data_IF_780392857136
#
_entry.id   IF_780392857136
#
_cell.length_a   1.000
_cell.length_b   1.000
_cell.length_c   1.000
_cell.angle_alpha   90.00
_cell.angle_beta   90.00
_cell.angle_gamma   90.00
#
_symmetry.space_group_name_H-M   'P 1'
#
loop_
_entity.id
_entity.type
_entity.pdbx_description
1 polymer ?
#
# COMPACT_ATOMS: atom_id res chain seq x y z
N UNK A 1 62.91 -33.55 53.41
CA UNK A 1 61.33 -33.56 53.81
C UNK A 1 60.85 -33.57 52.73
N UNK A 2 60.89 -34.65 51.61
CA UNK A 2 59.61 -34.33 50.31
C UNK A 2 58.48 -33.95 50.49
N UNK A 3 57.38 -33.66 50.73
CA UNK A 3 55.58 -34.17 50.72
C UNK A 3 55.14 -34.30 49.08
N UNK A 4 54.73 -35.28 48.97
CA UNK A 4 54.23 -36.06 47.45
C UNK A 4 52.81 -35.43 47.93
N UNK A 5 52.37 -34.43 47.10
CA UNK A 5 51.13 -33.95 46.57
C UNK A 5 50.53 -35.28 46.05
N UNK A 6 49.29 -36.14 46.84
CA UNK A 6 48.78 -36.49 45.84
C UNK A 6 47.35 -36.36 45.20
N UNK A 7 47.39 -36.30 44.03
CA UNK A 7 46.55 -35.71 43.14
C UNK A 7 45.26 -36.77 42.96
N UNK A 8 44.30 -35.93 43.53
CA UNK A 8 42.96 -36.97 43.39
C UNK A 8 42.66 -37.03 42.32
N UNK A 9 42.49 -38.10 40.73
CA UNK A 9 42.28 -37.78 39.73
C UNK A 9 40.23 -37.86 39.99
N UNK A 10 39.44 -36.99 39.83
CA UNK A 10 38.25 -36.86 39.70
C UNK A 10 37.76 -37.70 37.76
N UNK A 11 37.74 -39.22 38.76
CA UNK A 11 36.56 -39.79 37.03
C UNK A 11 35.53 -38.85 37.07
N UNK A 12 35.71 -38.32 35.57
CA UNK A 12 34.41 -37.98 35.16
C UNK A 12 33.49 -38.96 34.07
N UNK A 13 32.56 -39.67 34.99
CA UNK A 13 31.80 -40.96 34.18
C UNK A 13 31.52 -40.22 32.87
N UNK A 14 31.75 -40.51 31.90
CA UNK A 14 31.21 -40.36 30.28
C UNK A 14 29.53 -41.15 30.46
N UNK A 15 28.68 -40.83 30.77
CA UNK A 15 27.51 -41.59 30.14
C UNK A 15 27.64 -41.46 28.99
N UNK A 16 27.78 -42.37 28.44
CA UNK A 16 27.43 -42.83 26.39
C UNK A 16 26.47 -42.94 26.58
N UNK A 17 26.07 -41.81 25.18
CA UNK A 17 24.84 -41.44 25.04
C UNK A 17 24.34 -43.11 24.22
N UNK A 18 22.95 -43.97 24.13
CA UNK A 18 22.15 -44.98 23.42
C UNK A 18 22.00 -44.46 22.15
N UNK A 19 21.74 -44.63 21.22
CA UNK A 19 21.27 -44.37 19.89
C UNK A 19 20.37 -43.95 19.69
N UNK A 20 19.37 -44.81 20.96
CA UNK A 20 17.94 -44.81 20.57
C UNK A 20 17.62 -43.47 21.45
N UNK A 21 18.21 -43.41 22.64
CA UNK A 21 18.17 -41.76 22.91
C UNK A 21 18.66 -40.91 22.10
N UNK A 22 19.41 -40.99 21.34
CA UNK A 22 19.04 -39.85 20.06
C UNK A 22 17.84 -39.94 19.20
N UNK A 23 17.86 -40.82 18.67
CA UNK A 23 16.56 -41.26 17.91
C UNK A 23 15.44 -40.91 18.30
N UNK A 24 14.64 -41.04 19.31
CA UNK A 24 13.46 -40.45 20.09
C UNK A 24 13.50 -39.12 20.30
N UNK A 25 14.73 -38.18 20.63
CA UNK A 25 14.75 -37.10 20.79
C UNK A 25 14.55 -36.40 19.00
N UNK A 26 15.39 -37.01 18.28
CA UNK A 26 15.13 -35.78 16.73
C UNK A 26 13.85 -36.48 16.53
N UNK A 27 13.01 -37.39 16.64
CA UNK A 27 11.68 -37.96 16.31
C UNK A 27 11.20 -36.79 16.86
N UNK A 28 10.81 -36.63 18.11
CA UNK A 28 9.89 -35.84 19.01
C UNK A 28 10.53 -34.02 18.43
N UNK A 29 11.17 -33.39 17.83
CA UNK A 29 11.74 -32.54 17.64
C UNK A 29 11.20 -32.58 16.21
N UNK A 30 11.16 -33.34 15.13
CA UNK A 30 10.52 -33.55 13.88
C UNK A 30 9.10 -33.55 13.98
N UNK A 31 8.61 -33.98 14.93
CA UNK A 31 7.09 -33.78 15.15
C UNK A 31 6.38 -33.09 15.59
N UNK A 32 7.21 -31.82 16.79
CA UNK A 32 7.35 -30.56 16.95
C UNK A 32 7.22 -29.39 15.98
N UNK A 33 8.31 -29.78 14.74
CA UNK A 33 8.70 -29.26 13.90
C UNK A 33 7.67 -28.91 12.87
N UNK A 34 7.14 -29.98 12.70
CA UNK A 34 5.90 -30.79 11.24
C UNK A 34 4.86 -29.89 11.72
N UNK A 35 4.43 -29.92 12.93
CA UNK A 35 3.31 -29.34 13.66
C UNK A 35 3.41 -27.88 13.37
N UNK A 36 4.33 -27.52 13.88
CA UNK A 36 4.55 -25.74 14.10
C UNK A 36 4.71 -24.83 13.01
N UNK A 37 5.52 -25.55 11.82
CA UNK A 37 5.86 -24.99 10.28
C UNK A 37 4.71 -24.60 9.69
N UNK A 38 3.34 -25.30 9.65
CA UNK A 38 2.08 -24.65 8.80
C UNK A 38 1.50 -24.06 9.91
N UNK A 39 1.31 -24.16 10.99
CA UNK A 39 0.88 -23.00 12.25
C UNK A 39 1.92 -21.37 12.07
N UNK A 40 2.99 -21.49 11.58
CA UNK A 40 3.91 -20.58 12.13
C UNK A 40 2.99 -19.10 10.68
N UNK A 41 3.51 -20.06 9.12
CA UNK A 41 3.14 -19.66 8.40
C UNK A 41 1.47 -18.96 8.09
N UNK A 42 0.56 -19.95 8.86
CA UNK A 42 -0.94 -19.15 8.96
C UNK A 42 -0.94 -17.84 9.59
N UNK A 43 -0.10 -17.76 10.25
CA UNK A 43 0.30 -16.66 11.39
C UNK A 43 0.62 -15.60 11.12
N UNK A 44 2.28 -15.69 9.92
CA UNK A 44 2.67 -14.77 9.41
C UNK A 44 1.35 -14.32 8.31
N UNK A 45 0.86 -14.98 7.56
CA UNK A 45 -0.08 -14.34 6.56
C UNK A 45 -1.31 -13.87 6.95
N UNK A 46 -1.86 -14.35 8.30
CA UNK A 46 -3.06 -13.50 9.51
C UNK A 46 -2.13 -12.41 9.26
N UNK A 47 -0.81 -12.06 10.13
CA UNK A 47 -0.14 -10.75 10.51
C UNK A 47 0.20 -9.94 8.79
N UNK A 48 0.60 -10.29 8.23
CA UNK A 48 0.20 -9.40 6.61
C UNK A 48 -1.21 -9.00 6.36
N UNK A 49 -2.80 -9.69 6.24
CA UNK A 49 -3.56 -9.14 6.48
C UNK A 49 -3.99 -8.30 7.41
N UNK A 50 -3.84 -8.38 8.39
CA UNK A 50 -4.33 -7.29 9.56
C UNK A 50 -3.16 -6.35 9.07
N UNK A 51 -2.30 -6.14 8.43
CA UNK A 51 -1.76 -5.05 8.37
C UNK A 51 -1.97 -4.33 7.33
N UNK A 52 -2.24 -5.00 6.28
CA UNK A 52 -3.26 -4.34 5.15
C UNK A 52 -4.24 -3.56 5.52
N UNK A 53 -5.39 -3.94 6.08
CA UNK A 53 -6.30 -3.95 6.71
C UNK A 53 -6.06 -2.68 7.43
N UNK A 54 -4.85 -2.30 8.81
CA UNK A 54 -4.58 -1.39 9.24
C UNK A 54 -4.00 0.10 8.55
N UNK A 55 -3.09 -0.35 7.33
CA UNK A 55 -3.16 0.47 6.43
C UNK A 55 -4.09 1.66 6.05
N UNK A 56 -5.09 0.45 5.26
CA UNK A 56 -6.39 1.13 5.05
C UNK A 56 -7.21 1.95 6.18
N UNK A 57 -7.28 1.53 7.37
CA UNK A 57 -8.06 2.26 8.38
C UNK A 57 -6.78 3.69 8.61
N UNK A 58 -5.77 3.49 8.25
CA UNK A 58 -4.90 4.59 8.44
C UNK A 58 -5.29 5.80 7.28
N UNK A 59 -5.60 5.35 6.46
CA UNK A 59 -5.81 6.02 4.88
C UNK A 59 -7.10 6.47 5.08
N UNK A 60 -7.93 6.10 6.00
CA UNK A 60 -9.13 6.18 5.53
C UNK A 60 -9.48 7.13 7.18
N UNK A 61 -8.63 7.54 7.83
CA UNK A 61 -8.45 8.22 9.59
C UNK A 61 -7.74 9.66 8.46
N UNK A 62 -6.68 9.70 7.72
CA UNK A 62 -6.17 10.44 7.06
C UNK A 62 -7.04 11.90 6.14
N UNK A 63 -7.94 10.42 5.73
CA UNK A 63 -9.12 11.15 4.71
C UNK A 63 -10.33 11.88 5.55
N UNK A 64 -9.98 11.73 6.51
CA UNK A 64 -11.55 12.48 7.62
C UNK A 64 -10.64 13.26 8.26
N UNK A 65 -9.22 13.48 8.43
CA UNK A 65 -8.62 14.82 9.27
C UNK A 65 -8.34 15.61 7.66
N UNK A 66 -7.84 15.56 6.74
CA UNK A 66 -8.15 15.82 5.88
C UNK A 66 -9.55 16.75 5.51
N UNK A 67 -10.79 16.32 5.50
CA UNK A 67 -12.22 16.38 5.29
C UNK A 67 -12.33 17.89 6.45
N UNK A 68 -11.77 17.38 7.93
CA UNK A 68 -12.07 18.42 9.19
C UNK A 68 -11.40 19.27 8.86
N UNK A 69 -9.90 19.49 8.49
CA UNK A 69 -9.31 20.62 7.73
C UNK A 69 -9.75 21.43 6.82
N UNK A 70 -10.04 21.31 5.74
CA UNK A 70 -10.68 21.46 4.65
C UNK A 70 -12.06 21.60 4.17
N UNK A 71 -12.74 20.81 4.93
CA UNK A 71 -14.65 20.81 4.47
C UNK A 71 -14.82 20.27 2.94
N UNK A 72 -13.50 19.82 3.10
CA UNK A 72 -14.03 18.75 1.89
C UNK A 72 -13.14 17.53 1.42
N UNK A 73 -13.67 16.56 0.96
CA UNK A 73 -12.21 15.21 0.60
C UNK A 73 -10.98 16.13 -0.57
N UNK A 74 -10.30 15.64 -0.73
CA UNK A 74 -9.62 15.62 -1.41
C UNK A 74 -9.66 15.55 -2.87
N UNK A 75 -9.38 16.28 -4.25
CA UNK A 75 -9.59 15.97 -5.25
C UNK A 75 -8.76 14.72 -6.10
N UNK A 76 -9.73 14.04 -6.57
CA UNK A 76 -8.90 12.56 -6.92
C UNK A 76 -7.49 13.14 -8.00
N UNK A 77 -7.86 14.85 -8.52
CA UNK A 77 -6.57 14.35 -9.28
C UNK A 77 -6.79 16.41 -9.36
N UNK A 78 -5.60 17.16 -9.55
CA UNK A 78 -5.83 18.41 -10.36
C UNK A 78 -4.88 18.23 -11.23
N UNK A 79 -5.99 18.95 -12.44
CA UNK A 79 -5.53 19.01 -14.07
C UNK A 79 -5.70 20.63 -14.22
N UNK A 80 -4.77 20.34 -15.08
CA UNK A 80 -4.03 22.42 -14.73
C UNK A 80 -4.68 22.78 -15.84
N UNK A 81 -3.94 22.64 -17.33
CA UNK A 81 -4.22 23.25 -18.06
C UNK A 81 -3.99 21.98 -19.76
N UNK A 82 -5.14 21.57 -20.49
CA UNK A 82 -4.73 20.39 -20.71
C UNK A 82 -6.00 19.11 -21.15
N UNK A 83 -5.97 18.61 -22.21
CA UNK A 83 -6.64 17.42 -22.50
C UNK A 83 -7.09 16.58 -21.63
N UNK A 84 -8.55 16.32 -21.66
CA UNK A 84 -8.72 15.88 -20.24
C UNK A 84 -8.32 14.43 -20.14
N UNK A 85 -8.20 14.07 -22.41
CA UNK A 85 -8.63 12.49 -22.60
C UNK A 85 -7.16 12.09 -22.03
N UNK A 86 -5.98 12.57 -21.52
CA UNK A 86 -5.13 11.91 -21.39
C UNK A 86 -4.29 11.26 -19.87
N UNK A 87 -4.42 10.53 -20.05
CA UNK A 87 -4.27 9.61 -18.35
C UNK A 87 -2.88 9.64 -18.29
N UNK A 88 -2.33 10.66 -16.81
CA UNK A 88 -1.49 10.71 -16.26
C UNK A 88 -0.82 11.66 -17.34
N UNK A 89 -1.03 12.85 -18.07
CA UNK A 89 -0.24 13.58 -18.95
C UNK A 89 0.57 14.53 -18.39
N UNK A 90 1.45 15.17 -18.77
CA UNK A 90 2.11 16.62 -18.53
C UNK A 90 1.21 17.76 -17.92
N UNK A 91 0.20 17.46 -18.49
CA UNK A 91 -0.84 18.80 -16.96
C UNK A 91 -1.41 18.66 -16.17
N UNK A 92 -1.19 17.19 -15.84
CA UNK A 92 -1.86 16.49 -14.75
C UNK A 92 -0.75 16.75 -13.46
N UNK A 93 -1.61 17.49 -12.64
CA UNK A 93 -1.03 17.66 -11.08
C UNK A 93 -1.17 16.08 -10.12
N UNK A 94 -1.21 16.54 -8.53
CA UNK A 94 -0.96 15.82 -7.76
C UNK A 94 -2.35 15.39 -7.51
N UNK A 95 -2.52 13.79 -6.87
CA UNK A 95 -3.17 13.11 -6.98
C UNK A 95 -3.71 13.50 -5.26
N UNK A 96 -5.15 12.51 -4.88
CA UNK A 96 -5.12 12.49 -3.32
C UNK A 96 -4.52 11.74 -2.79
N UNK A 97 -4.11 10.64 -3.05
CA UNK A 97 -2.95 10.53 -1.77
C UNK A 97 -1.71 11.36 -1.64
N UNK A 98 -1.20 12.10 -2.59
CA UNK A 98 -0.25 13.14 -1.82
C UNK A 98 -0.74 13.99 -1.31
N UNK A 99 -1.87 14.60 -1.41
CA UNK A 99 -2.76 15.61 0.15
C UNK A 99 -2.86 14.81 0.84
N UNK A 100 -3.15 13.56 0.97
CA UNK A 100 -3.16 12.51 2.44
C UNK A 100 -1.53 12.67 3.01
N UNK A 101 -0.17 13.03 2.39
CA UNK A 101 1.00 12.70 2.61
C UNK A 101 0.79 13.00 4.24
N UNK A 102 0.65 14.35 4.37
CA UNK A 102 0.82 15.24 5.48
C UNK A 102 0.13 14.53 6.92
N UNK A 103 -0.92 13.88 6.61
CA UNK A 103 -1.86 13.03 7.50
C UNK A 103 -1.84 11.61 7.68
N UNK A 104 -0.50 10.81 6.73
CA UNK A 104 0.13 9.57 7.04
C UNK A 104 1.46 10.02 7.61
N UNK A 105 1.96 10.89 8.47
CA UNK A 105 3.43 11.01 8.79
C UNK A 105 4.67 11.16 7.78
N UNK A 106 4.45 11.24 6.66
CA UNK A 106 5.13 11.59 5.46
C UNK A 106 5.05 12.75 4.58
N UNK A 107 5.01 13.68 5.93
CA UNK A 107 5.06 15.36 5.54
C UNK A 107 6.91 15.44 4.99
N UNK A 108 8.03 14.61 4.97
CA UNK A 108 9.36 14.90 4.38
C UNK A 108 8.85 14.75 2.86
N UNK A 109 8.02 13.65 2.31
CA UNK A 109 7.89 14.14 1.40
C UNK A 109 7.03 14.53 0.11
N UNK A 110 5.70 15.25 0.97
CA UNK A 110 5.05 16.31 0.84
C UNK A 110 5.95 17.34 0.62
N UNK A 111 6.84 17.93 1.40
CA UNK A 111 7.70 19.28 1.63
C UNK A 111 8.66 19.16 0.34
N UNK A 112 8.70 18.10 -0.05
CA UNK A 112 9.26 17.99 -1.58
C UNK A 112 8.48 17.97 -3.15
N UNK A 113 7.40 17.85 -2.88
CA UNK A 113 6.17 17.62 -4.04
C UNK A 113 6.05 19.25 -4.30
N UNK A 114 6.26 19.30 -5.43
CA UNK A 114 6.26 20.18 -5.86
C UNK A 114 4.04 20.51 -6.68
N UNK A 115 3.47 21.07 -6.18
CA UNK A 115 2.23 21.31 -6.61
C UNK A 115 1.81 22.28 -7.82
N UNK A 116 3.29 23.35 -8.46
CA UNK A 116 2.86 23.43 -9.48
C UNK A 116 3.63 23.35 -10.81
N UNK A 117 3.84 21.68 -11.02
CA UNK A 117 4.74 21.12 -11.40
C UNK A 117 3.62 19.74 -12.29
N UNK A 118 3.95 19.22 -13.19
CA UNK A 118 3.25 17.63 -13.33
C UNK A 118 3.94 16.95 -12.49
N UNK A 119 2.86 15.71 -12.38
CA UNK A 119 2.81 14.81 -11.25
C UNK A 119 3.99 13.86 -11.71
N UNK A 120 4.13 13.44 -13.24
CA UNK A 120 4.99 12.60 -13.93
C UNK A 120 6.54 13.85 -14.12
N UNK A 121 7.00 14.79 -13.22
CA UNK A 121 8.37 15.80 -13.13
C UNK A 121 8.31 15.71 -11.93
N UNK A 122 7.80 15.16 -10.99
CA UNK A 122 7.87 15.20 -9.57
C UNK A 122 8.77 13.88 -9.18
N UNK A 123 10.38 13.79 -8.36
CA UNK A 123 11.01 13.05 -8.09
C UNK A 123 9.83 11.81 -7.12
N UNK A 124 9.60 12.52 -6.11
CA UNK A 124 8.78 12.17 -5.00
C UNK A 124 7.66 11.18 -5.70
N UNK A 125 7.04 10.67 -6.73
CA UNK A 125 6.45 9.65 -7.28
C UNK A 125 7.58 7.84 -6.80
N UNK A 126 8.18 8.04 -6.97
CA UNK A 126 9.02 6.94 -7.18
C UNK A 126 9.35 6.07 -5.49
N UNK A 127 8.58 7.37 -4.69
CA UNK A 127 9.01 6.81 -3.33
C UNK A 127 8.18 5.63 -2.85
N UNK A 128 8.84 4.23 -2.03
CA UNK A 128 7.75 3.50 -1.84
C UNK A 128 7.71 3.82 -0.37
N UNK A 129 5.97 4.25 -0.40
CA UNK A 129 5.71 3.99 1.03
C UNK A 129 4.97 3.14 1.97
N UNK A 130 5.54 2.36 2.80
CA UNK A 130 4.73 1.17 3.31
C UNK A 130 3.60 1.51 3.96
N UNK A 131 2.91 2.49 4.19
CA UNK A 131 1.47 2.81 4.65
C UNK A 131 0.60 2.41 3.30
N UNK A 132 0.90 2.62 1.94
CA UNK A 132 0.03 2.56 0.91
C UNK A 132 0.60 1.29 0.04
N UNK A 133 1.49 0.48 0.57
CA UNK A 133 1.30 -1.00 -0.17
C UNK A 133 1.11 -1.95 1.29
N UNK A 134 0.29 -3.23 0.69
CA UNK A 134 -0.56 -3.76 1.46
C UNK A 134 0.91 -5.51 1.53
N UNK A 135 1.57 -5.59 2.29
CA UNK A 135 2.02 -7.26 2.66
C UNK A 135 1.80 -8.19 2.04
N UNK A 136 0.67 -8.59 1.52
CA UNK A 136 0.30 -9.46 0.81
C UNK A 136 -0.20 -9.37 -0.15
N UNK A 137 -0.16 -8.45 -1.26
CA UNK A 137 0.41 -8.30 -2.56
C UNK A 137 2.07 -8.24 -2.94
N UNK A 138 2.43 -9.15 -3.14
CA UNK A 138 3.84 -9.33 -3.92
C UNK A 138 4.42 -8.55 -4.89
N UNK A 139 3.55 -8.16 -5.74
CA UNK A 139 3.77 -7.33 -7.26
C UNK A 139 4.08 -6.12 -6.61
N UNK A 140 3.77 -5.67 -5.18
CA UNK A 140 4.59 -4.53 -4.47
C UNK A 140 6.27 -4.32 -4.84
N UNK A 141 6.86 -5.28 -4.80
CA UNK A 141 8.59 -5.73 -4.90
C UNK A 141 8.53 -5.83 -6.44
N UNK A 142 7.89 -5.48 -7.38
CA UNK A 142 7.89 -5.59 -8.74
C UNK A 142 8.41 -4.06 -9.07
N UNK A 143 8.80 -3.75 -10.27
CA UNK A 143 9.12 -2.62 -10.84
C UNK A 143 7.83 -1.46 -11.25
N UNK A 144 8.44 -0.27 -10.47
CA UNK A 144 7.46 1.04 -10.96
C UNK A 144 6.93 1.02 -11.95
N UNK A 145 5.51 1.72 -12.04
CA UNK A 145 4.73 1.38 -13.43
C UNK A 145 6.12 2.76 -14.43
N UNK A 146 5.62 1.91 -15.28
CA UNK A 146 6.69 3.25 -16.56
C UNK A 146 5.50 3.67 -17.43
N UNK A 147 4.65 3.41 -17.02
CA UNK A 147 3.31 4.61 -18.53
C UNK A 147 3.82 5.88 -17.81
N UNK A 148 3.42 6.93 -18.89
CA UNK A 148 3.52 8.61 -18.96
C UNK A 148 4.65 9.17 -18.05
N UNK A 149 6.02 8.48 -18.51
CA UNK A 149 7.29 9.18 -18.01
C UNK A 149 8.17 8.39 -16.84
N UNK A 150 6.76 6.89 -16.55
CA UNK A 150 7.79 6.21 -15.35
C UNK A 150 8.09 6.72 -14.67
N UNK A 151 8.31 5.96 -13.28
CA UNK A 151 9.11 6.08 -11.88
C UNK A 151 8.12 5.95 -11.28
N UNK A 152 6.72 5.31 -11.54
CA UNK A 152 5.39 5.01 -10.41
C UNK A 152 5.19 3.95 -9.48
N UNK A 153 6.10 4.66 -8.32
CA UNK A 153 5.97 3.88 -6.55
C UNK A 153 4.68 2.66 -6.99
N UNK A 154 4.64 1.77 -6.57
CA UNK A 154 3.74 0.83 -6.75
C UNK A 154 2.43 1.00 -4.90
N UNK A 155 1.65 0.63 -5.24
CA UNK A 155 0.69 0.84 -3.63
C UNK A 155 -0.87 0.00 -3.88
N UNK A 156 -1.75 -0.28 -3.09
CA UNK A 156 -2.80 -0.93 -3.25
C UNK A 156 -3.92 -0.26 -2.48
N UNK A 157 -4.34 1.33 -2.65
CA UNK A 157 -4.96 1.66 -1.75
C UNK A 157 -5.37 2.57 -3.24
N UNK A 158 -7.00 2.48 -3.16
CA UNK A 158 -7.64 3.22 -4.67
C UNK A 158 -8.67 4.38 -3.96
N UNK A 159 -8.53 5.57 -4.27
CA UNK A 159 -10.08 6.09 -4.43
C UNK A 159 -11.24 5.57 -4.79
N UNK A 160 -11.98 5.93 -4.51
CA UNK A 160 -13.62 5.41 -4.75
C UNK A 160 -13.99 6.34 -5.51
N UNK A 161 -14.21 6.78 -7.40
CA UNK A 161 -14.44 7.50 -8.34
C UNK A 161 -15.46 7.07 -9.68
N UNK A 162 -16.21 7.71 -9.58
CA UNK A 162 -16.90 7.07 -10.68
C UNK A 162 -16.30 6.51 -11.79
N UNK A 163 -16.66 5.67 -12.85
CA UNK A 163 -16.11 5.01 -14.22
C UNK A 163 -16.87 5.95 -15.31
N UNK A 164 -17.70 7.20 -14.72
CA UNK A 164 -17.91 8.14 -15.41
C UNK A 164 -16.40 9.49 -15.85
N UNK A 165 -15.74 9.32 -14.22
CA UNK A 165 -14.71 10.25 -14.21
C UNK A 165 -13.24 9.81 -15.63
N UNK A 166 -13.58 8.10 -15.24
CA UNK A 166 -12.54 7.36 -17.31
C UNK A 166 -13.45 8.09 -17.95
N UNK A 167 -14.65 7.98 -18.07
CA UNK A 167 -14.96 8.53 -19.62
C UNK A 167 -14.66 9.75 -19.84
N UNK A 168 -14.93 10.82 -18.89
CA UNK A 168 -14.27 12.41 -18.86
C UNK A 168 -12.73 12.01 -19.22
N UNK A 169 -11.73 10.96 -19.07
CA UNK A 169 -10.46 11.11 -19.05
C UNK A 169 -10.71 10.37 -20.21
N UNK A 170 -11.26 9.76 -20.89
CA UNK A 170 -11.20 8.84 -22.37
C UNK A 170 -11.54 9.69 -23.58
N UNK A 171 -12.48 10.46 -23.50
CA UNK A 171 -13.32 11.84 -24.31
C UNK A 171 -14.92 11.79 -24.11
N UNK A 172 -15.33 10.99 -23.54
CA UNK A 172 -16.82 10.68 -23.72
C UNK A 172 -17.79 12.16 -22.94
N UNK A 173 -17.69 13.11 -23.55
CA UNK A 173 -18.26 14.51 -22.86
C UNK A 173 -20.02 14.62 -22.26
N UNK A 174 -20.68 13.18 -22.43
CA UNK A 174 -21.55 13.26 -22.72
C UNK A 174 -22.10 13.25 -20.62
N UNK A 175 -21.22 12.76 -19.85
CA UNK A 175 -21.74 12.79 -18.64
C UNK A 175 -20.64 13.48 -17.49
N UNK A 176 -21.40 14.39 -16.42
CA UNK A 176 -20.54 15.25 -15.88
C UNK A 176 -19.59 14.17 -14.95
N UNK A 177 -18.63 15.22 -14.95
CA UNK A 177 -17.27 14.62 -13.92
C UNK A 177 -17.44 14.61 -12.47
N UNK A 178 -18.80 14.98 -11.76
CA UNK A 178 -19.48 14.73 -10.72
C UNK A 178 -20.62 13.66 -10.60
N UNK A 179 -20.82 12.80 -11.54
CA UNK A 179 -21.22 11.86 -11.34
C UNK A 179 -20.71 10.36 -10.98
N UNK A 180 -20.73 10.43 -9.20
CA UNK A 180 -20.33 8.99 -8.49
C UNK A 180 -19.22 9.17 -7.99
N UNK A 181 -19.01 8.30 -6.91
CA UNK A 181 -17.75 8.57 -5.53
C UNK A 181 -17.38 9.44 -5.28
N UNK A 182 -16.39 9.24 -4.57
CA UNK A 182 -15.96 10.56 -3.21
C UNK A 182 -15.05 11.60 -3.79
N UNK A 183 -14.98 11.10 -4.67
CA UNK A 183 -13.64 12.05 -5.74
C UNK A 183 -13.36 12.62 -7.10
N UNK A 184 -13.04 13.41 -8.06
CA UNK A 184 -13.10 13.45 -9.16
C UNK A 184 -12.52 14.25 -9.60
N UNK A 185 -11.93 14.81 -10.88
CA UNK A 185 -10.68 15.76 -11.36
C UNK A 185 -10.97 16.89 -11.27
N UNK A 186 -10.25 17.85 -10.73
CA UNK A 186 -11.10 19.18 -10.41
C UNK A 186 -12.16 19.05 -9.50
N UNK A 187 -12.38 18.08 -9.02
CA UNK A 187 -13.91 18.26 -8.30
C UNK A 187 -13.63 17.71 -6.89
N UNK A 188 -14.28 18.66 -5.79
CA UNK A 188 -14.47 18.28 -4.42
C UNK A 188 -15.60 17.86 -4.25
N UNK A 189 -15.97 16.67 -3.01
CA UNK A 189 -16.63 15.90 -2.58
C UNK A 189 -16.85 16.88 -0.93
N UNK A 190 -17.95 16.62 -0.54
CA UNK A 190 -18.38 17.40 0.98
C UNK A 190 -19.01 15.79 1.66
N UNK A 191 -19.21 15.91 2.78
CA UNK A 191 -20.50 14.57 3.65
C UNK A 191 -21.96 15.15 3.13
N UNK A 192 -21.89 16.25 2.94
CA UNK A 192 -23.42 16.58 2.39
C UNK A 192 -23.58 16.21 1.13
N UNK A 193 -22.76 16.05 0.44
CA UNK A 193 -23.15 15.41 -1.23
C UNK A 193 -23.21 13.60 -1.96
N UNK A 194 -22.66 13.00 -0.44
CA UNK A 194 -23.14 11.49 -0.17
C UNK A 194 -24.35 11.97 0.24
N UNK A 195 -25.74 11.82 -0.75
CA UNK A 195 -26.94 11.62 -0.37
C UNK A 195 -27.42 10.58 0.36
N UNK A 196 -26.89 9.01 0.70
CA UNK A 196 -27.45 7.55 1.20
C UNK A 196 -26.24 7.60 2.14
N UNK A 197 -25.57 9.06 2.89
CA UNK A 197 -24.66 8.71 4.08
C UNK A 197 -23.03 8.37 3.89
N UNK A 198 -22.45 9.25 4.36
CA UNK A 198 -21.20 8.30 4.13
C UNK A 198 -20.87 7.22 4.92
N UNK A 199 -21.57 6.68 6.13
CA UNK A 199 -21.58 5.77 6.65
C UNK A 199 -21.29 4.18 5.69
N UNK A 200 -22.86 4.21 4.74
CA UNK A 200 -22.86 3.59 3.12
C UNK A 200 -22.37 3.72 2.75
N UNK A 201 -21.20 4.65 2.12
CA UNK A 201 -20.62 4.68 0.97
C UNK A 201 -19.23 4.46 1.21
N UNK A 202 -18.55 3.69 0.32
CA UNK A 202 -17.07 3.47 -0.03
C UNK A 202 -16.22 4.18 -0.02
N UNK A 203 -15.58 5.19 0.91
CA UNK A 203 -14.73 6.18 0.27
C UNK A 203 -13.47 5.40 -0.80
N UNK A 204 -12.42 3.91 -0.04
CA UNK A 204 -11.44 4.00 -0.19
C UNK A 204 -11.80 2.20 -0.33
N UNK A 205 -10.81 1.88 -1.50
CA UNK A 205 -11.14 -0.11 -1.50
C UNK A 205 -9.45 -0.33 -1.57
N UNK A 206 -8.93 -1.42 -1.46
CA UNK A 206 -7.85 -2.03 -1.98
C UNK A 206 -7.74 -2.71 -3.17
N UNK A 207 -6.76 -2.64 -3.88
CA UNK A 207 -6.70 -2.48 -5.58
C UNK A 207 -5.06 -3.45 -5.53
N UNK A 208 -5.13 -4.53 -6.06
CA UNK A 208 -4.38 -5.57 -6.48
C UNK A 208 -3.37 -4.21 -7.67
N UNK A 209 -2.24 -4.70 -7.52
CA UNK A 209 -0.56 -3.90 -7.83
C UNK A 209 -0.56 -4.51 -8.88
N UNK A 210 -0.38 -3.43 -10.14
CA UNK A 210 -0.29 -4.07 -11.68
C UNK A 210 1.36 -4.91 -11.76
N UNK A 211 1.02 -5.94 -12.47
CA UNK A 211 1.97 -7.14 -12.51
C UNK A 211 3.08 -7.04 -13.68
N UNK A 212 2.84 -5.72 -14.46
CA UNK A 212 3.90 -5.24 -15.17
C UNK A 212 4.37 -3.72 -15.11
N UNK A 213 5.21 -3.14 -16.07
CA UNK A 213 5.32 -1.82 -16.09
C UNK A 213 4.47 -0.80 -17.01
N UNK A 214 3.35 -1.46 -17.54
CA UNK A 214 2.27 -1.24 -17.98
C UNK A 214 0.90 -1.32 -17.80
N UNK A 215 1.12 -2.30 -16.51
CA UNK A 215 -0.10 -1.69 -16.02
C UNK A 215 0.05 -1.18 -14.69
N UNK A 216 -1.17 0.18 -14.89
CA UNK A 216 -1.25 0.94 -14.17
C UNK A 216 -1.54 0.46 -12.29
N UNK A 217 -2.26 -0.36 -12.69
CA UNK A 217 -3.20 -0.10 -11.19
C UNK A 217 -2.07 -0.28 -9.91
N UNK A 218 -2.55 0.48 -8.87
CA UNK A 218 -2.12 0.38 -7.94
C UNK A 218 -0.75 1.02 -8.34
N UNK A 219 -0.38 2.25 -8.38
CA UNK A 219 0.48 3.21 -8.57
C UNK A 219 -0.33 4.45 -7.55
N UNK A 220 0.72 4.29 -6.75
CA UNK A 220 -0.14 5.59 -5.74
C UNK A 220 0.12 6.88 -6.23
N UNK A 221 1.03 7.32 -6.42
CA UNK A 221 1.23 8.56 -6.97
C UNK A 221 0.55 9.55 -8.16
N UNK A 222 -0.25 8.57 -9.25
CA UNK A 222 -0.04 8.36 -9.97
C UNK A 222 -1.26 9.28 -10.61
N UNK A 223 -1.70 10.61 -11.38
CA UNK A 223 -2.73 10.87 -11.63
C UNK A 223 -3.52 9.90 -12.37
N UNK A 224 -5.19 9.81 -11.91
CA UNK A 224 -6.03 9.10 -12.81
C UNK A 224 -5.74 7.63 -12.29
N UNK A 225 -6.13 6.95 -13.53
CA UNK A 225 -6.17 5.43 -12.95
C UNK A 225 -5.60 4.72 -12.11
N UNK A 226 -4.38 5.11 -11.91
CA UNK A 226 -3.22 4.10 -10.78
C UNK A 226 -3.70 4.29 -9.63
N UNK A 227 -4.26 5.31 -9.25
CA UNK A 227 -4.92 5.04 -7.56
C UNK A 227 -6.10 5.22 -7.41
N UNK A 228 -7.14 5.15 -8.29
CA UNK A 228 -8.62 5.09 -8.19
C UNK A 228 -8.86 3.83 -8.33
N UNK A 229 -10.27 3.62 -7.88
CA UNK A 229 -11.07 1.92 -8.21
C UNK A 229 -11.02 1.67 -9.65
N UNK A 230 -11.32 3.24 -10.26
CA UNK A 230 -11.52 3.03 -11.82
C UNK A 230 -10.80 2.11 -12.32
N UNK A 231 -9.55 1.99 -11.67
CA UNK A 231 -8.15 0.85 -12.42
C UNK A 231 -8.46 -0.58 -12.38
N UNK A 232 -9.80 -0.88 -11.50
CA UNK A 232 -9.76 -2.50 -11.64
C UNK A 232 -10.79 -2.61 -12.82
N UNK A 233 -11.50 -1.55 -13.97
CA UNK A 233 -12.31 -1.46 -15.20
C UNK A 233 -11.20 -2.17 -16.36
N UNK A 234 -10.00 -1.97 -16.60
CA UNK A 234 -9.08 -2.25 -17.48
C UNK A 234 -8.87 -3.39 -17.97
#
# INVERSE_FOLDING_TARGET
>A
MRLTARQLQIRQRARGFTLIELLVVIAIIAVLIALLLPAVQAAREAARRTQCRNNLKQIGLALNNYHETHNWFPPFIISRTGNPQRIADADKGANWLVFLLPYVDQNAIYDKWDLDIPANQNPGRSTKIAGFMCPTDPANSGPPCSYAGGGWARGNYGMNVSPCAHNSLNGNTGVPSALGGIGGPNYVVRFGHVADGAANTIAVDELRTGLNQNDLRGSWAMPGLGSGTSALFQ
#
